data_IF_426329730485
#
_entry.id   IF_426329730485
#
_cell.length_a   1.000
_cell.length_b   1.000
_cell.length_c   1.000
_cell.angle_alpha   90.00
_cell.angle_beta   90.00
_cell.angle_gamma   90.00
#
_symmetry.space_group_name_H-M   'P 1'
#
loop_
_entity.id
_entity.type
_entity.pdbx_description
1 polymer ?
#
# COMPACT_ATOMS: atom_id res chain seq x y z
N UNK A 1 -23.73 7.90 5.15
CA UNK A 1 -23.46 6.71 4.77
C UNK A 1 -21.92 6.87 5.26
N UNK A 2 -21.90 7.04 6.81
CA UNK A 2 -20.34 6.98 7.44
C UNK A 2 -20.81 6.36 9.23
N UNK A 3 -21.63 6.13 9.44
CA UNK A 3 -21.99 4.88 10.50
C UNK A 3 -21.23 3.79 10.89
N UNK A 4 -20.99 3.07 9.95
CA UNK A 4 -20.03 1.62 10.11
C UNK A 4 -19.07 2.17 10.33
N UNK A 5 -17.96 3.17 9.97
CA UNK A 5 -16.76 3.64 11.01
C UNK A 5 -17.01 4.37 12.08
N UNK A 6 -17.83 5.08 12.39
CA UNK A 6 -18.56 5.03 13.97
C UNK A 6 -18.99 4.54 15.01
N UNK A 7 -19.18 3.34 14.63
CA UNK A 7 -19.52 2.04 15.23
C UNK A 7 -18.60 1.49 15.73
N UNK A 8 -17.43 1.48 15.16
CA UNK A 8 -16.13 1.08 15.34
C UNK A 8 -15.35 1.52 16.53
N UNK A 9 -15.65 2.79 17.28
CA UNK A 9 -15.15 3.57 17.61
C UNK A 9 -13.53 3.59 17.76
N UNK A 10 -13.04 3.41 18.37
CA UNK A 10 -11.63 3.83 18.60
C UNK A 10 -10.67 2.54 18.31
N UNK A 11 -11.49 1.33 17.85
CA UNK A 11 -10.98 -0.11 17.75
C UNK A 11 -9.78 -0.19 16.20
N UNK A 12 -9.13 -0.97 16.15
CA UNK A 12 -8.10 -0.99 15.16
C UNK A 12 -9.06 -1.70 13.84
N UNK A 13 -8.47 -0.87 12.73
CA UNK A 13 -9.12 -1.43 11.51
C UNK A 13 -8.27 -2.77 11.03
N UNK A 14 -9.11 -3.49 10.20
CA UNK A 14 -8.86 -4.22 9.01
C UNK A 14 -9.50 -3.44 7.70
N UNK A 15 -8.50 -3.28 6.72
CA UNK A 15 -9.23 -2.86 5.95
C UNK A 15 -9.13 -3.39 4.55
N UNK A 16 -9.74 -3.59 2.73
CA UNK A 16 -9.72 -4.36 1.92
C UNK A 16 -9.93 -2.61 1.11
N UNK A 17 -9.07 -2.05 0.45
CA UNK A 17 -9.13 -1.14 0.10
C UNK A 17 -9.09 -1.15 -1.70
N UNK A 18 -9.92 -1.22 -2.97
CA UNK A 18 -9.95 -1.25 -3.75
C UNK A 18 -9.95 -0.44 -4.74
N UNK A 19 -9.11 0.16 -5.21
CA UNK A 19 -9.02 1.03 -6.51
C UNK A 19 -9.11 0.80 -7.73
N UNK A 20 -9.90 0.43 -8.99
CA UNK A 20 -10.23 -0.73 -9.92
C UNK A 20 -10.14 0.45 -11.20
N UNK A 21 -10.06 1.91 -11.29
CA UNK A 21 -9.66 2.53 -12.43
C UNK A 21 -8.32 2.49 -13.31
N UNK A 22 -8.78 2.60 -14.28
CA UNK A 22 -7.34 2.49 -14.97
C UNK A 22 -6.91 3.36 -15.73
N UNK A 23 -7.46 4.99 -15.69
CA UNK A 23 -7.45 6.15 -16.22
C UNK A 23 -7.64 7.02 -15.64
N UNK A 24 -8.21 7.21 -14.46
CA UNK A 24 -8.65 7.92 -14.06
C UNK A 24 -7.55 9.03 -13.10
N UNK A 25 -7.74 10.42 -12.90
CA UNK A 25 -6.97 11.48 -12.83
C UNK A 25 -7.25 11.32 -11.18
N UNK A 26 -5.94 11.09 -10.73
CA UNK A 26 -5.54 10.87 -8.93
C UNK A 26 -6.64 11.58 -8.29
N UNK A 27 -7.21 12.55 -9.12
CA UNK A 27 -8.06 13.60 -8.27
C UNK A 27 -9.45 13.02 -7.95
N UNK A 28 -9.85 12.23 -9.13
CA UNK A 28 -11.19 11.20 -8.71
C UNK A 28 -11.23 10.30 -7.86
N UNK A 29 -10.08 9.63 -7.85
CA UNK A 29 -9.62 8.51 -6.70
C UNK A 29 -9.15 9.22 -5.27
N UNK A 30 -8.91 10.44 -5.17
CA UNK A 30 -8.47 11.26 -3.90
C UNK A 30 -9.94 12.06 -3.72
N UNK A 31 -10.27 12.77 -4.45
CA UNK A 31 -11.82 13.25 -4.08
C UNK A 31 -13.20 11.96 -3.76
N UNK A 32 -12.71 11.02 -4.11
CA UNK A 32 -14.14 9.97 -3.44
C UNK A 32 -14.25 10.01 -2.05
N UNK A 33 -15.12 9.95 -1.46
CA UNK A 33 -16.22 10.09 -0.31
C UNK A 33 -15.44 8.76 0.84
N UNK A 34 -15.50 7.69 -0.06
CA UNK A 34 -15.35 6.22 0.49
C UNK A 34 -13.69 6.57 0.82
N UNK A 35 -13.08 6.61 -0.05
CA UNK A 35 -11.55 6.99 0.07
C UNK A 35 -10.66 8.32 0.95
N UNK A 36 -11.39 9.30 1.15
CA UNK A 36 -11.42 10.22 2.10
C UNK A 36 -11.49 10.16 3.72
N UNK A 37 -12.91 9.25 3.48
CA UNK A 37 -12.83 8.99 4.92
C UNK A 37 -12.16 7.09 5.31
N UNK A 38 -11.92 6.79 4.65
CA UNK A 38 -10.43 5.81 4.84
C UNK A 38 -9.61 6.08 5.59
N UNK A 39 -8.78 7.55 4.56
CA UNK A 39 -7.58 7.51 4.89
C UNK A 39 -7.72 8.65 6.17
N UNK A 40 -9.14 9.38 6.71
CA UNK A 40 -9.04 9.93 7.73
C UNK A 40 -8.89 9.15 8.76
N UNK A 41 -8.99 8.03 8.65
CA UNK A 41 -8.79 6.76 10.03
C UNK A 41 -7.62 5.66 9.43
N UNK A 42 -6.90 6.42 8.99
CA UNK A 42 -5.39 6.08 8.60
C UNK A 42 -4.89 5.37 9.87
N UNK A 43 -4.93 6.35 11.23
CA UNK A 43 -4.25 6.36 12.26
C UNK A 43 -4.70 5.04 13.02
N UNK A 44 -5.52 4.26 12.62
CA UNK A 44 -6.51 2.90 13.11
C UNK A 44 -6.39 1.71 12.52
N UNK A 45 -5.29 1.58 11.32
CA UNK A 45 -5.25 0.67 9.92
C UNK A 45 -4.33 -0.11 10.86
N UNK A 46 -4.46 -1.35 10.80
CA UNK A 46 -3.80 -2.54 11.65
C UNK A 46 -3.31 -3.49 10.08
N UNK A 47 -4.37 -3.91 9.37
CA UNK A 47 -4.13 -4.78 8.08
C UNK A 47 -4.74 -4.30 6.97
N UNK A 48 -4.01 -4.09 6.35
CA UNK A 48 -4.64 -3.20 4.60
C UNK A 48 -4.34 -4.39 3.59
N UNK A 49 -5.26 -4.19 2.99
CA UNK A 49 -4.97 -5.22 1.66
C UNK A 49 -5.29 -4.09 0.77
N UNK A 50 -4.68 -3.38 -0.39
CA UNK A 50 -4.83 -2.17 -1.24
C UNK A 50 -4.82 -3.60 -2.57
N UNK A 51 -5.83 -3.26 -3.41
CA UNK A 51 -5.34 -3.92 -4.92
C UNK A 51 -5.50 -2.74 -6.13
N UNK A 52 -4.46 -2.15 -6.28
CA UNK A 52 -4.18 -0.91 -7.53
C UNK A 52 -5.07 -1.86 -8.88
N UNK A 53 -5.40 -0.77 -9.34
CA UNK A 53 -5.20 -1.57 -10.94
C UNK A 53 -4.46 -0.43 -11.64
N UNK A 54 -3.37 0.16 -11.27
CA UNK A 54 -2.82 1.14 -11.67
C UNK A 54 -1.91 1.31 -10.82
N UNK A 55 -0.39 0.84 -10.79
CA UNK A 55 1.14 1.73 -10.13
C UNK A 55 0.77 3.03 -9.34
N UNK A 56 0.35 3.70 -10.20
CA UNK A 56 0.51 5.02 -10.83
C UNK A 56 -0.66 5.46 -8.91
N UNK A 57 -2.10 4.98 -8.95
CA UNK A 57 -2.78 5.04 -7.54
C UNK A 57 -2.34 4.86 -6.69
N UNK A 58 -0.98 4.16 -6.29
CA UNK A 58 0.05 4.49 -5.16
C UNK A 58 0.27 5.63 -4.45
N UNK A 59 0.00 6.71 -5.40
CA UNK A 59 -0.05 7.93 -5.01
C UNK A 59 -0.78 8.85 -4.14
N UNK A 60 -1.29 7.98 -4.35
CA UNK A 60 -2.97 8.23 -3.68
C UNK A 60 -3.06 8.40 -2.21
N UNK A 61 -1.81 7.43 -1.80
CA UNK A 61 -1.64 7.13 -0.50
C UNK A 61 -0.07 8.01 0.32
N UNK A 62 0.32 9.17 -0.51
CA UNK A 62 1.64 9.67 -0.05
C UNK A 62 1.42 9.99 1.38
N UNK A 63 0.30 11.14 1.20
CA UNK A 63 -0.58 11.79 2.53
C UNK A 63 -0.74 10.96 3.86
N UNK A 64 -0.41 9.75 4.03
CA UNK A 64 -0.97 9.25 5.34
C UNK A 64 1.05 8.14 5.42
N UNK A 65 1.70 9.14 4.67
CA UNK A 65 3.11 8.52 5.60
C UNK A 65 3.29 9.82 7.14
N UNK A 66 4.03 9.00 8.31
CA UNK A 66 3.48 8.84 9.83
C UNK A 66 2.12 8.99 10.34
N UNK A 67 1.16 8.92 9.52
CA UNK A 67 0.14 8.92 10.26
C UNK A 67 -1.05 6.80 10.04
N UNK A 68 0.00 6.15 10.15
CA UNK A 68 -0.32 4.64 10.48
C UNK A 68 0.00 3.96 11.46
N UNK A 69 0.21 4.59 12.67
CA UNK A 69 1.20 4.05 13.65
C UNK A 69 0.40 2.44 14.59
N UNK A 70 -0.23 2.25 13.53
CA UNK A 70 -1.18 0.59 14.03
C UNK A 70 -0.88 -0.27 12.97
N UNK A 71 0.13 0.16 12.44
CA UNK A 71 -0.31 -1.07 11.00
C UNK A 71 1.08 -1.96 10.92
N UNK A 72 0.09 -3.10 10.63
CA UNK A 72 0.96 -4.31 11.17
C UNK A 72 1.29 -5.20 10.08
N UNK A 73 0.54 -5.48 9.39
CA UNK A 73 0.53 -5.82 7.87
C UNK A 73 -0.21 -5.32 6.60
N UNK A 74 0.43 -5.54 5.59
CA UNK A 74 0.19 -4.50 4.53
C UNK A 74 0.73 -5.72 3.36
N UNK A 75 -0.89 -6.10 2.78
CA UNK A 75 -1.06 -6.48 1.29
C UNK A 75 -1.40 -5.51 0.06
N UNK A 76 -0.39 -5.66 -0.91
CA UNK A 76 -0.57 -5.24 -2.34
C UNK A 76 -0.30 -6.21 -3.09
N UNK A 77 -1.87 -5.64 -4.18
CA UNK A 77 -1.77 -6.75 -5.34
C UNK A 77 -1.80 -5.65 -6.47
N UNK A 78 -0.97 -6.12 -7.40
CA UNK A 78 -0.87 -5.03 -8.67
C UNK A 78 -1.43 -6.23 -9.97
N UNK A 79 -2.45 -6.11 -10.35
CA UNK A 79 -2.47 -7.57 -11.62
C UNK A 79 -1.88 -7.72 -12.74
N UNK A 80 -1.53 -7.79 -13.27
CA UNK A 80 -0.52 -8.54 -14.17
C UNK A 80 -0.96 -7.62 -15.65
N UNK A 81 -1.92 -7.55 -15.77
CA UNK A 81 -2.73 -6.98 -17.23
C UNK A 81 -2.11 -5.15 -16.56
N UNK A 82 -2.13 -4.90 -15.91
CA UNK A 82 -1.69 -3.57 -15.31
C UNK A 82 -0.47 -2.92 -14.61
N UNK A 83 0.34 -3.67 -14.86
CA UNK A 83 1.36 -3.54 -14.22
C UNK A 83 2.66 -3.07 -15.40
N UNK A 84 2.33 -2.83 -16.89
CA UNK A 84 3.54 -2.55 -17.64
C UNK A 84 3.34 -0.82 -17.88
N UNK A 85 2.69 -0.34 -17.08
CA UNK A 85 1.97 1.28 -16.86
C UNK A 85 3.11 1.64 -15.90
N UNK A 86 4.85 2.10 -16.56
CA UNK A 86 5.66 3.08 -15.87
C UNK A 86 5.20 3.58 -14.45
N UNK A 87 5.15 3.41 -13.42
CA UNK A 87 5.07 4.33 -12.30
C UNK A 87 6.19 5.33 -12.51
N UNK A 88 5.15 6.96 -12.63
CA UNK A 88 6.32 8.02 -12.93
C UNK A 88 7.32 7.83 -11.56
N UNK A 89 8.54 8.03 -12.06
CA UNK A 89 9.56 7.99 -10.75
C UNK A 89 9.27 8.60 -9.49
N UNK A 90 9.23 7.37 -8.88
CA UNK A 90 8.80 8.03 -7.09
C UNK A 90 8.03 6.75 -6.70
N UNK A 91 8.73 5.94 -5.58
CA UNK A 91 8.04 4.94 -4.93
C UNK A 91 6.58 6.26 -3.82
N UNK A 92 5.32 5.84 -3.69
CA UNK A 92 4.78 6.19 -2.82
C UNK A 92 5.14 6.14 -1.21
N UNK A 93 5.46 7.25 -0.24
CA UNK A 93 5.90 6.86 0.94
C UNK A 93 5.18 7.09 1.70
N UNK A 94 4.18 6.63 1.56
CA UNK A 94 2.82 6.33 1.93
C UNK A 94 2.70 5.77 3.46
N UNK A 95 3.72 4.48 3.51
CA UNK A 95 3.96 3.43 4.64
C UNK A 95 5.27 3.49 4.97
N UNK A 96 6.32 4.80 4.61
CA UNK A 96 7.56 4.21 5.02
C UNK A 96 7.65 4.60 6.52
N UNK A 97 7.21 5.56 7.11
CA UNK A 97 7.37 6.03 8.38
C UNK A 97 5.89 5.05 9.18
N UNK A 98 5.66 3.80 8.85
CA UNK A 98 5.04 2.62 9.74
C UNK A 98 5.39 1.90 10.79
N UNK A 99 5.59 2.37 11.85
CA UNK A 99 6.47 1.85 13.41
C UNK A 99 6.37 0.23 13.48
N UNK A 100 5.45 0.09 13.68
CA UNK A 100 4.12 -1.45 13.73
C UNK A 100 4.47 -2.51 12.19
N UNK A 101 5.12 -1.97 11.28
CA UNK A 101 4.75 -2.49 10.32
C UNK A 101 5.87 -3.85 10.23
N UNK A 102 5.16 -5.13 10.30
CA UNK A 102 5.76 -6.33 10.24
C UNK A 102 5.46 -7.46 9.44
N UNK A 103 4.46 -7.14 8.62
CA UNK A 103 4.04 -8.35 7.43
C UNK A 103 4.01 -7.48 5.92
N UNK A 104 4.86 -7.57 5.01
CA UNK A 104 4.33 -7.16 3.59
C UNK A 104 4.23 -8.31 3.21
N UNK A 105 3.36 -8.18 2.18
CA UNK A 105 2.85 -9.30 1.14
C UNK A 105 2.63 -8.25 -0.50
N UNK A 106 3.68 -8.63 -1.47
CA UNK A 106 3.47 -8.01 -2.70
C UNK A 106 3.38 -8.96 -3.53
N UNK A 107 1.71 -8.74 -4.63
CA UNK A 107 1.81 -10.01 -5.93
C UNK A 107 1.19 -8.95 -7.20
N UNK A 108 2.75 -8.82 -8.03
CA UNK A 108 2.59 -7.97 -8.99
C UNK A 108 4.02 -7.78 -9.35
N UNK A 109 4.20 -6.77 -10.72
CA UNK A 109 5.56 -7.17 -11.57
C UNK A 109 6.61 -5.79 -11.17
N UNK A 110 5.85 -4.54 -10.97
CA UNK A 110 6.49 -3.12 -10.09
C UNK A 110 6.07 -2.69 -8.98
N UNK A 111 7.19 -2.82 -7.66
CA UNK A 111 6.75 -2.25 -6.45
C UNK A 111 6.46 -0.77 -6.45
N UNK A 112 5.82 -0.77 -5.81
CA UNK A 112 5.14 1.39 -5.69
C UNK A 112 5.39 1.91 -4.48
N UNK A 113 5.41 1.23 -3.50
CA UNK A 113 5.71 2.21 -1.97
C UNK A 113 7.11 1.68 -0.87
N UNK A 114 7.56 2.76 -1.00
CA UNK A 114 8.56 2.80 0.51
C UNK A 114 8.05 2.53 1.79
N UNK A 115 8.88 1.08 2.20
CA UNK A 115 8.38 0.38 3.22
C UNK A 115 9.76 0.77 4.29
N UNK A 116 9.52 0.46 5.39
CA UNK A 116 10.32 0.64 6.95
C UNK A 116 10.73 -0.59 6.76
N UNK A 117 11.58 -0.60 5.94
CA UNK A 117 12.99 -2.68 5.89
C UNK A 117 13.54 -3.19 7.26
N UNK A 118 14.26 -1.71 7.96
CA UNK A 118 14.27 -2.28 9.55
C UNK A 118 13.33 -2.90 10.33
N UNK A 119 11.82 -2.32 10.19
CA UNK A 119 11.50 -3.36 10.77
C UNK A 119 10.42 -4.79 10.28
N UNK A 120 10.44 -5.01 9.21
CA UNK A 120 9.96 -5.50 8.46
C UNK A 120 10.72 -7.47 9.06
N UNK A 121 9.48 -8.11 9.03
CA UNK A 121 9.96 -9.55 9.71
C UNK A 121 9.42 -10.43 8.88
N UNK A 122 8.93 -10.11 7.90
CA UNK A 122 7.96 -11.36 6.67
C UNK A 122 7.74 -10.41 5.35
N UNK A 123 8.41 -11.19 4.66
CA UNK A 123 7.94 -11.02 3.03
C UNK A 123 7.50 -11.92 2.52
N UNK A 124 6.37 -11.86 1.76
CA UNK A 124 5.74 -12.70 0.93
C UNK A 124 5.40 -12.06 -0.48
N UNK A 125 6.37 -12.76 -1.38
CA UNK A 125 6.12 -12.31 -2.81
C UNK A 125 5.51 -13.51 -3.35
N UNK A 126 4.50 -12.56 -4.08
CA UNK A 126 3.71 -13.44 -5.08
C UNK A 126 3.61 -13.78 -6.38
N UNK A 127 3.18 -13.30 -7.48
CA UNK A 127 3.71 -13.19 -9.09
C UNK A 127 4.69 -12.35 -9.31
N UNK A 128 5.84 -12.06 -8.57
CA UNK A 128 6.57 -11.28 -8.82
C UNK A 128 7.99 -11.37 -9.63
N UNK A 129 8.58 -10.85 -10.93
CA UNK A 129 9.29 -10.82 -11.54
C UNK A 129 10.88 -10.09 -11.16
N UNK A 130 11.70 -11.13 -11.23
CA UNK A 130 12.95 -10.53 -11.21
C UNK A 130 13.20 -10.29 -12.62
N UNK A 131 13.36 -8.73 -13.20
CA UNK A 131 13.68 -7.72 -14.12
C UNK A 131 14.40 -6.54 -13.28
N UNK A 132 15.47 -6.27 -14.37
CA UNK A 132 16.05 -5.05 -13.62
C UNK A 132 16.17 -3.63 -12.88
N UNK A 133 14.61 -3.56 -12.95
CA UNK A 133 13.50 -2.66 -12.62
C UNK A 133 13.39 -3.14 -11.31
N UNK A 134 13.39 -4.50 -10.43
CA UNK A 134 13.02 -4.18 -9.54
C UNK A 134 14.01 -5.11 -8.65
N UNK A 135 15.47 -4.82 -8.59
CA UNK A 135 16.76 -5.53 -8.30
C UNK A 135 16.79 -4.72 -6.75
N UNK A 136 17.05 -3.38 -6.93
CA UNK A 136 16.87 -2.66 -5.82
C UNK A 136 15.96 -3.03 -4.67
N UNK A 137 14.34 -3.54 -5.29
CA UNK A 137 13.86 -4.29 -4.25
C UNK A 137 14.06 -5.34 -3.64
N UNK A 138 14.37 -6.09 -4.17
CA UNK A 138 15.19 -7.59 -4.07
C UNK A 138 16.02 -7.35 -2.82
N UNK A 139 17.04 -6.27 -3.53
CA UNK A 139 18.10 -6.32 -2.23
C UNK A 139 17.76 -5.97 -1.22
N UNK A 140 17.15 -5.26 -0.78
CA UNK A 140 16.18 -4.70 0.40
C UNK A 140 15.41 -5.88 0.95
N UNK A 141 15.27 -7.04 0.30
CA UNK A 141 14.23 -8.10 0.58
C UNK A 141 15.34 -8.69 1.04
N UNK A 142 16.46 -8.93 0.96
CA UNK A 142 17.37 -9.99 1.12
C UNK A 142 17.72 -9.65 2.81
N UNK A 143 17.99 -8.49 2.72
CA UNK A 143 18.09 -8.35 4.20
C UNK A 143 17.01 -8.50 5.30
N UNK A 144 15.93 -8.94 4.87
CA UNK A 144 14.92 -9.08 6.22
C UNK A 144 14.41 -10.52 6.48
N UNK A 145 15.49 -11.47 5.43
CA UNK A 145 15.38 -12.54 5.34
C UNK A 145 16.54 -13.50 5.77
N UNK A 146 17.14 -12.80 7.18
CA UNK A 146 17.96 -13.42 7.93
C UNK A 146 17.59 -15.19 8.46
#
# INVERSE_FOLDING_TARGET
MTEWLSRSSSRALSLKLTISMLFVEMEEITSHPVFQLALCHCCRWKDVHIYLYSPTAAQCFAGISGKVPLLQSLKVDIPERFSDVTAPGGDADGFFEAPMLRDYSFDGRIHVFDLPWNFLTKIVLGKFYTDDDNLDFLSQCWDVVD
#
